data_IF_224369574533
#
_entry.id   IF_224369574533
#
_cell.length_a   1.000
_cell.length_b   1.000
_cell.length_c   1.000
_cell.angle_alpha   90.00
_cell.angle_beta   90.00
_cell.angle_gamma   90.00
#
_symmetry.space_group_name_H-M   'P 1'
#
loop_
_entity.id
_entity.type
_entity.pdbx_description
1 polymer ?
#
# COMPACT_ATOMS: atom_id res chain seq x y z
N UNK A 1 0.48 -7.59 10.10
CA UNK A 1 -1.03 -6.65 10.47
C UNK A 1 -2.02 -7.79 11.43
N UNK A 2 -2.32 -6.98 12.53
CA UNK A 2 -3.72 -7.61 13.20
C UNK A 2 -4.53 -8.25 12.60
N UNK A 3 -5.34 -9.30 12.54
CA UNK A 3 -6.63 -9.57 12.30
C UNK A 3 -7.36 -8.40 12.15
N UNK A 4 -8.12 -7.65 13.37
CA UNK A 4 -8.74 -6.49 13.05
C UNK A 4 -8.30 -5.91 11.94
N UNK A 5 -7.26 -5.91 12.04
CA UNK A 5 -6.81 -4.28 10.97
C UNK A 5 -6.38 -4.80 9.19
N UNK A 6 -6.50 -6.22 9.61
CA UNK A 6 -6.61 -7.32 8.24
C UNK A 6 -8.30 -6.89 7.84
N UNK A 7 -8.95 -7.52 8.70
CA UNK A 7 -10.62 -7.42 8.88
C UNK A 7 -11.21 -5.63 8.34
N UNK A 8 -10.59 -5.06 8.54
CA UNK A 8 -11.00 -3.47 8.66
C UNK A 8 -10.14 -3.06 7.17
N UNK A 9 -9.49 -3.69 6.50
CA UNK A 9 -8.92 -3.26 5.08
C UNK A 9 -9.68 -4.00 4.71
N UNK A 10 -9.99 -5.47 4.30
CA UNK A 10 -11.00 -5.80 3.65
C UNK A 10 -12.39 -5.19 3.57
N UNK A 11 -13.04 -4.85 4.62
CA UNK A 11 -14.58 -3.92 4.90
C UNK A 11 -14.06 -2.49 4.20
N UNK A 12 -13.49 -1.83 3.90
CA UNK A 12 -13.26 -0.80 3.68
C UNK A 12 -12.56 -0.91 2.52
N UNK A 13 -12.01 -1.15 2.16
CA UNK A 13 -10.79 -1.34 0.89
C UNK A 13 -10.05 -0.26 0.53
N UNK A 14 -9.68 -0.16 2.43
CA UNK A 14 -8.69 0.81 1.98
C UNK A 14 -7.48 0.38 2.67
N UNK A 15 -5.61 1.07 2.27
CA UNK A 15 -4.89 1.07 2.77
C UNK A 15 -4.39 1.11 4.52
N UNK A 16 -3.71 0.24 4.53
CA UNK A 16 -3.36 0.50 6.76
C UNK A 16 -2.63 1.74 6.62
N UNK A 17 -3.43 2.65 7.58
CA UNK A 17 -2.65 3.88 8.22
C UNK A 17 -1.96 3.60 9.20
N UNK A 18 -0.76 4.09 9.03
CA UNK A 18 0.26 4.28 9.95
C UNK A 18 0.59 5.18 10.21
N UNK A 19 1.44 5.68 11.11
CA UNK A 19 2.08 7.10 11.75
C UNK A 19 2.86 7.33 10.11
N UNK A 20 2.39 8.96 9.98
CA UNK A 20 3.56 9.53 8.61
C UNK A 20 2.83 9.21 7.57
N UNK A 21 1.21 8.65 7.22
CA UNK A 21 0.77 8.31 6.14
C UNK A 21 1.28 7.68 5.45
N UNK A 22 2.45 6.43 5.59
CA UNK A 22 3.01 5.68 4.54
C UNK A 22 2.52 4.47 4.66
N UNK A 23 1.88 3.65 4.07
CA UNK A 23 1.98 2.44 3.40
C UNK A 23 3.25 1.99 2.69
N UNK A 24 3.67 0.82 3.29
CA UNK A 24 4.63 -0.38 2.69
C UNK A 24 3.86 -1.30 1.88
N UNK A 25 4.23 -1.52 0.69
CA UNK A 25 3.62 -2.48 0.00
C UNK A 25 4.67 -3.06 -1.18
N UNK A 26 4.45 -4.88 -1.15
CA UNK A 26 5.01 -5.72 -1.98
C UNK A 26 4.60 -5.43 -3.38
N UNK A 27 5.08 -4.89 -4.34
CA UNK A 27 5.50 -5.49 -5.88
C UNK A 27 5.66 -6.35 -6.68
N UNK A 28 6.50 -7.22 -6.30
CA UNK A 28 6.71 -8.38 -6.24
C UNK A 28 5.92 -9.48 -5.49
N UNK A 29 5.30 -10.92 -6.51
CA UNK A 29 4.18 -11.45 -6.04
C UNK A 29 4.64 -12.60 -4.22
N UNK A 30 3.99 -13.72 -4.19
CA UNK A 30 3.97 -13.65 -2.77
C UNK A 30 5.05 -14.96 -2.74
N UNK A 31 5.49 -15.28 -3.71
CA UNK A 31 7.19 -16.38 -4.02
C UNK A 31 8.14 -15.70 -3.61
N UNK A 32 8.17 -13.99 -3.66
CA UNK A 32 8.99 -13.31 -3.37
C UNK A 32 9.30 -13.38 -1.83
N UNK A 33 8.29 -13.35 -1.33
CA UNK A 33 8.06 -13.35 0.57
C UNK A 33 8.36 -14.61 0.98
N UNK A 34 9.89 -14.86 1.60
CA UNK A 34 10.59 -16.58 1.76
C UNK A 34 9.30 -16.90 3.25
N UNK A 35 9.31 -16.05 4.33
CA UNK A 35 8.74 -15.64 5.67
C UNK A 35 7.15 -15.51 6.15
N UNK A 36 6.49 -16.18 4.84
CA UNK A 36 5.21 -15.89 5.34
C UNK A 36 4.15 -17.05 6.26
N UNK A 37 4.95 -18.18 7.12
CA UNK A 37 4.22 -18.56 7.95
C UNK A 37 4.33 -17.01 9.53
N UNK A 38 2.73 -16.84 9.34
CA UNK A 38 1.91 -16.70 10.70
C UNK A 38 1.73 -14.85 10.36
N UNK A 39 2.09 -14.42 8.94
CA UNK A 39 1.51 -13.29 8.48
C UNK A 39 0.40 -13.04 7.75
N UNK A 40 -0.52 -12.00 8.00
CA UNK A 40 -1.61 -11.81 6.82
C UNK A 40 -1.22 -10.84 6.30
N UNK A 41 -2.30 -10.78 4.86
CA UNK A 41 -1.31 -9.84 3.69
C UNK A 41 -2.96 -9.69 3.29
N UNK A 42 -2.86 -8.27 2.39
CA UNK A 42 -4.32 -8.34 1.09
C UNK A 42 -3.50 -7.61 0.04
N UNK A 43 -4.28 -8.24 -0.70
CA UNK A 43 -3.82 -7.72 -2.60
C UNK A 43 -4.51 -6.69 -2.79
N UNK A 44 -3.89 -5.94 -3.90
CA UNK A 44 -4.39 -4.65 -3.93
C UNK A 44 -4.39 -4.07 -5.71
N UNK A 45 -4.89 -4.18 -6.22
CA UNK A 45 -5.57 -3.51 -7.52
C UNK A 45 -4.94 -1.71 -7.70
N UNK A 46 -3.68 -2.02 -8.21
CA UNK A 46 -2.51 -1.17 -8.65
C UNK A 46 -3.05 -0.29 -9.44
N UNK A 47 -3.75 1.04 -10.00
CA UNK A 47 -4.30 1.67 -10.72
C UNK A 47 -3.14 2.13 -12.06
N UNK A 48 -3.33 1.90 -13.38
CA UNK A 48 -1.76 2.60 -14.24
C UNK A 48 -1.64 3.68 -13.88
N UNK A 49 -0.40 3.76 -14.10
CA UNK A 49 0.62 4.47 -13.78
C UNK A 49 0.21 5.26 -12.51
N UNK A 50 -0.34 4.84 -11.51
CA UNK A 50 0.02 5.84 -10.21
C UNK A 50 1.34 5.82 -9.88
N UNK A 51 1.48 6.48 -8.63
CA UNK A 51 3.07 7.17 -8.14
C UNK A 51 3.37 6.05 -7.22
N UNK A 52 4.30 5.18 -7.19
CA UNK A 52 5.03 4.68 -6.69
C UNK A 52 6.37 5.14 -5.63
N UNK A 53 6.53 5.71 -4.79
CA UNK A 53 8.27 6.01 -4.38
C UNK A 53 9.00 4.12 -3.96
N UNK A 54 9.85 4.15 -3.95
CA UNK A 54 10.50 3.07 -3.72
C UNK A 54 10.89 2.65 -2.50
N UNK A 55 10.08 1.25 -1.74
CA UNK A 55 10.68 1.48 -0.55
C UNK A 55 12.07 0.78 -0.04
N UNK A 56 12.18 0.47 0.88
CA UNK A 56 13.62 -0.08 1.68
C UNK A 56 13.54 -1.44 1.44
N UNK A 57 14.02 -2.22 -0.04
CA UNK A 57 14.22 -3.27 -0.83
C UNK A 57 13.96 -3.09 -1.85
N UNK A 58 14.31 -4.15 -2.60
CA UNK A 58 14.20 -4.95 -4.55
C UNK A 58 12.53 -5.54 -4.08
N UNK A 59 12.11 -4.53 -4.80
CA UNK A 59 10.11 -5.23 -5.03
C UNK A 59 9.62 -4.54 -4.38
N UNK A 60 10.25 -3.52 -2.92
CA UNK A 60 8.92 -2.75 -2.48
C UNK A 60 8.73 -1.32 -2.86
N UNK A 61 7.11 -1.11 -2.51
CA UNK A 61 6.66 0.30 -2.79
C UNK A 61 6.29 0.89 -1.47
N UNK A 62 6.42 2.15 -1.62
CA UNK A 62 5.78 2.65 -0.41
C UNK A 62 4.31 4.14 -1.16
N UNK A 63 3.14 3.54 -0.65
CA UNK A 63 2.08 4.47 -0.93
C UNK A 63 2.08 5.54 0.20
N UNK A 64 1.51 6.73 -0.17
CA UNK A 64 1.47 8.08 1.11
C UNK A 64 -0.41 8.02 0.92
N UNK A 65 -0.60 8.01 1.93
CA UNK A 65 -2.35 8.18 2.57
C UNK A 65 -2.57 9.45 2.13
N UNK A 66 -3.79 9.37 1.34
CA UNK A 66 -4.43 10.55 0.94
C UNK A 66 -4.82 11.68 1.93
N UNK A 67 -3.95 12.57 1.59
CA UNK A 67 -3.89 13.96 2.17
C UNK A 67 -2.76 14.24 3.59
N UNK A 68 -1.94 13.19 3.12
CA UNK A 68 -0.19 13.39 3.65
C UNK A 68 0.25 14.16 3.03
N UNK A 69 1.55 14.88 4.37
CA UNK A 69 2.19 15.37 3.01
C UNK A 69 2.64 15.67 2.35
N UNK A 70 3.42 14.48 1.74
CA UNK A 70 3.56 14.03 0.43
C UNK A 70 2.67 13.58 -0.84
N UNK A 71 2.10 12.86 0.00
CA UNK A 71 0.42 12.49 -1.24
C UNK A 71 0.14 14.40 -1.74
N UNK A 72 0.01 15.11 -0.91
CA UNK A 72 -0.09 16.81 -0.85
C UNK A 72 0.92 17.51 -2.13
N UNK A 73 2.14 16.94 -2.12
CA UNK A 73 3.58 17.59 -2.52
C UNK A 73 3.59 16.36 -3.97
N UNK A 74 3.55 15.42 -4.34
CA UNK A 74 2.93 14.83 -5.24
C UNK A 74 1.76 15.15 -6.25
N UNK A 75 0.75 15.00 -5.47
CA UNK A 75 -0.10 15.72 -6.40
C UNK A 75 -0.27 17.32 -7.06
N UNK A 76 0.28 18.42 -5.95
CA UNK A 76 0.41 19.35 -6.50
C UNK A 76 1.53 19.82 -7.84
N UNK A 77 2.01 18.11 -7.42
CA UNK A 77 3.43 18.58 -9.05
C UNK A 77 2.32 17.41 -10.55
N UNK A 78 1.38 17.12 -10.11
CA UNK A 78 0.64 17.12 -11.12
C UNK A 78 1.08 15.46 -11.15
N UNK A 79 1.50 14.38 -10.12
CA UNK A 79 1.30 13.19 -10.68
C UNK A 79 0.30 12.37 -10.16
N UNK A 80 0.51 11.15 -10.94
CA UNK A 80 -1.04 10.48 -9.97
C UNK A 80 -0.73 9.72 -8.70
N UNK A 81 -1.24 9.87 -7.98
CA UNK A 81 -1.21 9.50 -6.23
C UNK A 81 -2.55 8.63 -6.18
N UNK A 82 -3.20 8.24 -6.59
CA UNK A 82 -4.12 7.29 -6.90
C UNK A 82 -4.33 6.39 -5.98
N UNK A 83 -4.85 6.09 -4.57
CA UNK A 83 -5.27 5.16 -3.72
C UNK A 83 -5.26 3.97 -4.44
N UNK A 84 -4.83 2.79 -4.26
CA UNK A 84 -4.80 1.33 -4.32
C UNK A 84 -6.02 0.75 -4.04
N UNK A 85 -7.12 0.21 -4.52
CA UNK A 85 -8.03 -0.56 -3.82
C UNK A 85 -7.83 -1.97 -3.66
N UNK A 86 -8.31 -2.82 -2.04
CA UNK A 86 -8.42 -3.92 -1.52
C UNK A 86 -9.42 -4.58 -2.76
N UNK A 87 -8.71 -5.31 -3.82
CA UNK A 87 -9.52 -6.20 -4.37
C UNK A 87 -9.25 -7.15 -3.86
N UNK A 88 -10.89 -8.10 -3.65
CA UNK A 88 -10.74 -8.73 -2.75
C UNK A 88 -9.60 -10.24 -2.49
N UNK A 89 -9.45 -10.45 -0.96
CA UNK A 89 -8.37 -11.55 -0.74
C UNK A 89 -8.86 -13.02 -0.71
#
# INVERSE_FOLDING_TARGET
MSKAEYQKMVKTSQLQKRSGGITHILLEGKEHYRDIAGKMYVEFDIPKNTTITRGSGKGWGIFYEKGSPRWKFYNKKGLDVSQPKVSNP
#
